data_IF_830220865342
#
_entry.id   IF_830220865342
#
_cell.length_a   1.000
_cell.length_b   1.000
_cell.length_c   1.000
_cell.angle_alpha   90.00
_cell.angle_beta   90.00
_cell.angle_gamma   90.00
#
_symmetry.space_group_name_H-M   'P 1'
#
loop_
_entity.id
_entity.type
_entity.pdbx_description
1 polymer ?
#
# COMPACT_ATOMS: atom_id res chain seq x y z
N UNK A 1 -1.75 -7.74 -32.83
CA UNK A 1 -1.47 -7.41 -31.53
C UNK A 1 -2.17 -8.23 -31.16
N UNK A 2 -1.83 -9.30 -30.30
CA UNK A 2 -2.72 -10.41 -29.31
C UNK A 2 -3.53 -9.61 -28.52
N UNK A 3 -4.72 -9.17 -28.93
CA UNK A 3 -5.48 -8.60 -27.28
C UNK A 3 -5.43 -9.59 -25.62
N UNK A 4 -4.77 -8.92 -25.17
CA UNK A 4 -4.92 -9.80 -23.68
C UNK A 4 -6.23 -10.69 -23.12
N UNK A 5 -6.47 -11.64 -23.09
CA UNK A 5 -7.75 -12.36 -22.34
C UNK A 5 -8.24 -11.66 -21.50
N UNK A 6 -9.18 -11.33 -21.12
CA UNK A 6 -10.09 -9.94 -19.95
C UNK A 6 -9.86 -11.48 -19.20
N UNK A 7 -10.19 -12.57 -18.48
CA UNK A 7 -10.04 -13.94 -17.81
C UNK A 7 -8.20 -13.44 -17.23
N UNK A 8 -7.20 -13.46 -17.91
CA UNK A 8 -6.01 -13.23 -17.60
C UNK A 8 -5.45 -11.69 -16.75
N UNK A 9 -6.02 -10.98 -17.88
CA UNK A 9 -6.14 -9.16 -16.57
C UNK A 9 -6.94 -9.46 -15.38
N UNK A 10 -7.96 -9.76 -15.27
CA UNK A 10 -8.94 -10.21 -14.20
C UNK A 10 -8.17 -11.09 -12.58
N UNK A 11 -7.26 -12.21 -13.50
CA UNK A 11 -6.34 -12.62 -12.71
C UNK A 11 -5.10 -12.11 -11.93
N UNK A 12 -4.48 -11.08 -12.89
CA UNK A 12 -3.49 -10.38 -12.84
C UNK A 12 -3.87 -9.33 -11.77
N UNK A 13 -5.08 -8.73 -11.88
CA UNK A 13 -5.00 -7.85 -10.91
C UNK A 13 -5.42 -8.06 -9.47
N UNK A 14 -5.90 -9.31 -9.38
CA UNK A 14 -6.00 -10.13 -7.73
C UNK A 14 -4.59 -10.23 -7.46
N UNK A 15 -4.05 -10.60 -8.25
CA UNK A 15 -2.43 -10.54 -7.78
C UNK A 15 -2.11 -9.74 -7.54
N UNK A 16 -2.42 -8.59 -8.09
CA UNK A 16 -1.92 -7.68 -7.63
C UNK A 16 -2.16 -7.02 -6.11
N UNK A 17 -3.62 -7.02 -6.43
CA UNK A 17 -4.26 -6.42 -5.02
C UNK A 17 -3.65 -7.60 -3.52
N UNK A 18 -3.66 -9.01 -3.86
CA UNK A 18 -2.89 -9.36 -2.44
C UNK A 18 -1.27 -9.08 -2.64
N UNK A 19 -0.95 -8.29 -3.62
CA UNK A 19 0.98 -7.88 -3.61
C UNK A 19 0.40 -6.65 -2.56
N UNK A 20 -0.59 -5.94 -2.68
CA UNK A 20 -0.82 -4.38 -2.00
C UNK A 20 -1.22 -4.85 -0.57
N UNK A 21 -1.99 -5.44 -0.35
CA UNK A 21 -2.66 -6.43 0.82
C UNK A 21 -1.15 -6.70 2.25
N UNK A 22 -0.20 -7.35 1.09
CA UNK A 22 0.82 -7.64 1.84
C UNK A 22 2.14 -6.29 2.13
N UNK A 23 1.93 -5.62 1.43
CA UNK A 23 2.56 -4.27 1.76
C UNK A 23 1.83 -3.45 2.48
N UNK A 24 0.84 -2.99 2.45
CA UNK A 24 -0.19 -3.00 3.67
C UNK A 24 0.19 -3.44 5.35
N UNK A 25 0.32 -4.85 5.08
CA UNK A 25 0.37 -5.65 6.34
C UNK A 25 1.79 -5.59 6.80
N UNK A 26 2.68 -5.25 5.76
CA UNK A 26 4.10 -4.87 6.43
C UNK A 26 4.24 -3.19 7.12
N UNK A 27 3.61 -2.56 6.01
CA UNK A 27 3.55 -0.95 7.04
C UNK A 27 2.63 -1.35 8.20
N UNK A 28 1.85 -1.49 8.26
CA UNK A 28 1.47 -2.18 9.86
C UNK A 28 2.00 -2.28 10.72
N UNK A 29 2.77 -3.37 10.21
CA UNK A 29 4.00 -3.90 11.22
C UNK A 29 4.91 -2.92 11.57
N UNK A 30 5.75 -2.40 10.69
CA UNK A 30 6.54 -0.98 10.90
C UNK A 30 5.62 -0.39 11.78
N UNK A 31 5.01 0.40 11.65
CA UNK A 31 4.32 1.37 12.69
C UNK A 31 3.79 0.70 13.89
N UNK A 32 3.72 -0.55 14.18
CA UNK A 32 3.56 -0.85 15.62
C UNK A 32 4.72 -0.70 16.16
N UNK A 33 5.76 -0.97 15.01
CA UNK A 33 7.33 -1.34 15.76
C UNK A 33 7.66 0.47 16.34
N UNK A 34 7.32 1.11 15.26
CA UNK A 34 7.79 2.68 15.73
C UNK A 34 6.96 2.59 16.94
N UNK A 35 5.62 2.84 17.03
CA UNK A 35 5.05 3.23 18.42
C UNK A 35 5.56 2.51 19.43
N UNK A 36 6.02 1.02 19.60
CA UNK A 36 7.01 0.64 21.28
C UNK A 36 8.13 1.37 21.07
N UNK A 37 8.65 1.63 19.78
CA UNK A 37 9.86 2.59 20.10
C UNK A 37 9.60 4.07 20.67
N UNK A 38 8.51 4.68 20.25
CA UNK A 38 8.09 5.70 20.98
C UNK A 38 7.81 6.04 22.32
N UNK A 39 7.07 4.74 22.79
CA UNK A 39 6.57 4.30 23.99
C UNK A 39 7.78 3.95 24.64
N UNK A 40 8.77 3.44 24.61
CA UNK A 40 9.82 3.24 24.87
C UNK A 40 10.89 4.10 25.08
N UNK A 41 10.85 5.27 24.52
CA UNK A 41 11.69 6.14 24.60
C UNK A 41 10.95 7.57 25.50
N UNK A 42 9.81 7.77 25.47
CA UNK A 42 8.90 8.47 26.19
C UNK A 42 9.13 7.55 27.98
N UNK A 43 9.10 6.47 27.68
CA UNK A 43 9.51 6.04 29.36
C UNK A 43 11.00 6.61 29.49
N UNK A 44 12.05 6.52 28.81
CA UNK A 44 13.30 6.49 29.19
C UNK A 44 13.46 8.16 29.58
N UNK A 45 13.11 9.20 28.68
CA UNK A 45 12.85 10.59 29.23
C UNK A 45 12.48 10.42 30.43
N UNK A 46 11.45 10.30 30.65
CA UNK A 46 10.30 10.13 32.02
C UNK A 46 11.31 9.86 33.20
N UNK A 47 12.18 8.71 33.24
CA UNK A 47 12.93 8.19 33.96
C UNK A 47 14.28 9.39 34.23
N UNK A 48 14.39 9.84 32.88
CA UNK A 48 15.44 10.79 33.07
C UNK A 48 14.91 12.14 33.84
N UNK A 49 14.12 12.78 33.36
CA UNK A 49 13.31 13.33 34.14
C UNK A 49 13.20 13.85 35.76
N UNK A 50 12.79 12.50 36.57
CA UNK A 50 12.30 12.09 37.81
C UNK A 50 14.25 12.13 38.28
N UNK A 51 15.22 11.77 37.79
CA UNK A 51 16.29 12.01 38.06
C UNK A 51 16.57 13.92 38.94
N UNK A 52 16.17 14.23 38.00
CA UNK A 52 16.73 15.76 38.17
C UNK A 52 15.82 16.21 39.29
N UNK A 53 14.42 15.78 39.47
CA UNK A 53 13.32 16.13 40.75
C UNK A 53 14.05 15.28 41.82
N UNK A 54 15.27 15.05 42.04
CA UNK A 54 15.90 14.36 43.20
C UNK A 54 14.98 12.59 43.91
N UNK A 55 14.51 11.81 43.01
CA UNK A 55 14.11 10.73 43.11
C UNK A 55 15.13 9.88 42.63
N UNK A 56 15.85 9.28 43.80
CA UNK A 56 16.95 8.68 43.88
C UNK A 56 16.90 6.90 42.61
N UNK A 57 17.06 7.21 41.22
CA UNK A 57 17.01 5.61 40.39
C UNK A 57 18.63 5.15 40.39
N UNK A 58 18.54 3.84 40.97
CA UNK A 58 19.96 3.22 40.58
C UNK A 58 20.32 2.96 39.60
N UNK A 59 19.64 3.25 38.51
CA UNK A 59 20.38 3.21 37.08
C UNK A 59 21.02 3.84 36.69
N UNK A 60 22.11 3.84 36.10
CA UNK A 60 23.22 4.28 35.65
C UNK A 60 22.90 5.25 34.40
N UNK A 61 23.25 6.20 34.61
CA UNK A 61 22.87 7.91 33.43
C UNK A 61 23.47 7.08 32.12
N UNK A 62 24.59 6.49 32.29
CA UNK A 62 25.40 6.32 30.32
C UNK A 62 24.37 5.26 30.18
N UNK A 63 24.01 4.13 30.64
CA UNK A 63 22.73 3.69 30.36
C UNK A 63 22.20 3.87 29.70
N UNK A 64 20.95 4.88 30.34
CA UNK A 64 20.38 5.37 29.49
C UNK A 64 20.57 6.05 28.47
N UNK A 65 21.40 7.09 28.68
CA UNK A 65 21.63 7.66 27.40
C UNK A 65 22.15 7.16 26.22
N UNK A 66 22.69 5.49 26.83
CA UNK A 66 23.00 4.70 25.21
C UNK A 66 22.23 3.97 24.78
N UNK A 67 20.61 4.19 25.57
CA UNK A 67 19.36 3.55 25.07
C UNK A 67 18.73 4.28 24.45
N UNK A 68 18.51 5.93 24.70
CA UNK A 68 18.20 6.57 24.31
C UNK A 68 19.06 7.08 22.93
N UNK A 69 20.41 6.93 22.65
CA UNK A 69 20.71 6.75 21.36
C UNK A 69 20.77 5.67 19.93
N UNK A 70 20.80 4.91 20.74
CA UNK A 70 20.13 3.57 20.58
C UNK A 70 18.56 4.04 19.90
N UNK A 71 17.80 3.82 20.81
CA UNK A 71 16.29 4.08 20.26
C UNK A 71 16.23 5.22 18.81
N UNK A 72 16.94 6.29 19.34
CA UNK A 72 17.19 7.74 18.01
C UNK A 72 17.73 7.07 16.39
N UNK A 73 18.82 6.13 16.42
CA UNK A 73 19.16 5.10 15.27
C UNK A 73 18.07 4.06 14.91
N UNK A 74 17.35 3.73 15.72
CA UNK A 74 16.44 2.13 15.29
C UNK A 74 15.65 3.52 14.61
N UNK A 75 14.36 4.24 15.33
CA UNK A 75 13.54 5.46 14.92
C UNK A 75 14.03 5.64 13.43
N UNK A 76 15.69 6.20 13.39
CA UNK A 76 15.59 6.83 11.95
C UNK A 76 15.60 5.85 10.57
N UNK A 77 15.91 4.46 11.45
CA UNK A 77 15.72 2.77 10.61
C UNK A 77 14.21 2.88 9.91
N UNK A 78 13.30 2.85 11.46
CA UNK A 78 12.29 2.51 10.94
C UNK A 78 11.27 3.62 10.03
N UNK A 79 11.65 4.99 10.14
CA UNK A 79 11.45 5.92 9.35
C UNK A 79 11.64 6.12 8.41
N UNK A 80 13.26 5.61 7.31
CA UNK A 80 13.37 5.28 5.95
C UNK A 80 12.59 3.89 5.55
N UNK A 81 12.70 2.80 6.41
CA UNK A 81 11.46 1.85 5.84
C UNK A 81 10.61 2.08 5.77
N UNK A 82 9.47 2.62 6.50
CA UNK A 82 8.51 3.37 5.82
C UNK A 82 8.02 4.22 5.00
N UNK A 83 8.86 4.94 4.41
CA UNK A 83 9.10 5.53 3.41
C UNK A 83 9.19 4.61 2.80
N UNK A 84 10.02 4.05 1.94
CA UNK A 84 9.90 2.46 1.31
C UNK A 84 9.09 2.00 0.92
N UNK A 85 8.47 1.30 1.82
CA UNK A 85 6.97 0.56 1.82
C UNK A 85 5.55 1.09 1.39
N UNK A 86 6.01 2.72 1.56
CA UNK A 86 5.07 3.63 1.41
C UNK A 86 5.27 3.45 -0.08
N UNK A 87 6.19 4.05 -0.55
CA UNK A 87 6.47 4.49 -1.77
C UNK A 87 6.01 3.26 -2.79
N UNK A 88 6.36 1.91 -1.98
CA UNK A 88 6.29 0.74 -3.02
C UNK A 88 4.70 0.50 -3.15
N UNK A 89 4.13 0.70 -1.99
CA UNK A 89 2.39 0.53 -1.87
C UNK A 89 1.80 1.34 -2.78
N UNK A 90 1.99 2.56 -3.17
CA UNK A 90 1.59 3.58 -4.14
C UNK A 90 2.17 2.94 -5.48
N UNK A 91 2.92 2.48 -5.64
CA UNK A 91 3.42 1.94 -7.11
C UNK A 91 2.77 0.55 -7.44
N UNK A 92 2.14 -0.03 -6.64
CA UNK A 92 1.47 -0.75 -6.64
C UNK A 92 -0.19 -0.87 -6.91
N UNK A 93 -0.65 0.28 -5.84
CA UNK A 93 -1.94 0.97 -6.13
C UNK A 93 -1.93 1.20 -7.89
N UNK A 94 -1.51 2.32 -7.76
CA UNK A 94 -1.00 2.65 -9.38
C UNK A 94 -1.48 1.65 -10.11
N UNK A 95 -0.46 0.54 -10.51
CA UNK A 95 -0.17 -0.82 -11.16
C UNK A 95 -2.30 -1.41 -11.18
N UNK A 96 -2.84 -1.25 -10.22
CA UNK A 96 -4.36 -2.16 -9.86
C UNK A 96 -4.64 -1.22 -11.00
N UNK A 97 -4.72 0.18 -10.68
CA UNK A 97 -6.12 1.41 -11.09
C UNK A 97 -5.98 0.83 -12.66
N UNK A 98 -4.24 1.00 -13.38
CA UNK A 98 -4.01 1.01 -14.55
C UNK A 98 -4.79 -0.19 -15.44
N UNK A 99 -4.57 -1.73 -14.23
CA UNK A 99 -5.08 -2.55 -15.12
C UNK A 99 -6.51 -2.82 -15.18
N UNK A 100 -7.08 -2.10 -13.85
CA UNK A 100 -8.50 -2.18 -13.83
C UNK A 100 -8.90 -1.01 -15.09
N UNK A 101 -8.49 0.09 -15.19
CA UNK A 101 -8.87 0.97 -16.18
C UNK A 101 -8.83 0.31 -17.81
N UNK A 102 -7.23 -0.42 -17.83
CA UNK A 102 -7.72 -1.29 -18.97
C UNK A 102 -8.79 -2.50 -19.47
N UNK A 103 -8.88 -2.95 -18.29
CA UNK A 103 -9.99 -4.01 -18.24
C UNK A 103 -11.56 -3.16 -18.62
N UNK A 104 -11.79 -2.01 -17.94
CA UNK A 104 -12.83 -0.92 -18.04
C UNK A 104 -12.92 -0.60 -19.50
N UNK A 105 -11.85 -0.26 -20.30
CA UNK A 105 -12.21 -0.18 -21.56
C UNK A 105 -12.28 -1.61 -22.70
N UNK A 106 -12.02 -2.65 -22.19
CA UNK A 106 -12.04 -4.00 -23.06
C UNK A 106 -13.66 -4.04 -22.69
N UNK A 107 -13.99 -3.83 -21.89
CA UNK A 107 -15.18 -3.96 -21.29
C UNK A 107 -16.49 -3.01 -22.64
N UNK A 108 -16.31 -1.91 -22.30
CA UNK A 108 -17.00 -1.12 -23.01
C UNK A 108 -16.81 -1.02 -24.70
N UNK A 109 -15.10 -1.55 -25.31
CA UNK A 109 -15.27 -1.57 -26.65
C UNK A 109 -15.74 -3.13 -27.01
N UNK A 110 -15.82 -4.19 -26.25
CA UNK A 110 -16.72 -5.06 -26.47
C UNK A 110 -18.51 -4.97 -26.21
N UNK A 111 -19.06 -4.08 -25.54
CA UNK A 111 -20.64 -3.81 -25.67
C UNK A 111 -20.44 -2.79 -26.57
N UNK A 112 -19.48 -1.56 -27.21
CA UNK A 112 -19.88 -0.94 -28.10
C UNK A 112 -19.76 -2.05 -29.45
N UNK A 113 -19.25 -3.19 -29.81
CA UNK A 113 -19.27 -4.04 -30.75
C UNK A 113 -20.11 -4.53 -30.69
N UNK A 114 -20.95 -5.20 -29.92
CA UNK A 114 -21.77 -5.88 -29.72
C UNK A 114 -23.20 -4.96 -30.20
N UNK A 115 -23.38 -3.41 -29.70
CA UNK A 115 -24.48 -2.66 -30.07
C UNK A 115 -24.54 -2.58 -31.25
N UNK A 116 -22.73 -2.25 -31.95
CA UNK A 116 -22.87 -2.07 -33.53
C UNK A 116 -23.50 -3.12 -34.58
N UNK A 117 -23.14 -4.17 -33.89
CA UNK A 117 -23.50 -5.56 -34.50
C UNK A 117 -24.95 -5.19 -34.54
N UNK A 118 -25.96 -5.10 -33.55
CA UNK A 118 -27.20 -5.16 -33.70
C UNK A 118 -28.01 -3.93 -34.31
N UNK A 119 -26.90 -3.44 -34.53
CA UNK A 119 -27.87 -2.05 -35.45
C UNK A 119 -27.22 -2.43 -36.95
N UNK A 120 -26.28 -2.94 -37.34
CA UNK A 120 -26.40 -3.32 -38.16
C UNK A 120 -27.20 -4.51 -38.79
N UNK A 121 -27.23 -5.42 -38.02
CA UNK A 121 -28.41 -6.63 -38.45
C UNK A 121 -29.55 -6.25 -38.43
N UNK A 122 -30.31 -5.03 -37.48
CA UNK A 122 -31.40 -4.46 -37.74
C UNK A 122 -31.94 -3.61 -38.99
N UNK A 123 -30.44 -2.67 -39.89
CA UNK A 123 -30.16 -1.82 -41.12
C UNK A 123 -30.77 -2.94 -42.19
N UNK A 124 -29.79 -4.33 -42.04
CA UNK A 124 -30.25 -5.13 -42.92
C UNK A 124 -31.22 -6.04 -43.36
N UNK A 125 -32.23 -6.06 -42.12
CA UNK A 125 -33.36 -6.81 -42.33
C UNK A 125 -34.09 -5.78 -42.68
N UNK A 126 -34.47 -4.54 -42.42
CA UNK A 126 -35.44 -3.49 -42.93
C UNK A 126 -35.18 -3.18 -44.56
N UNK A 127 -33.53 -3.02 -44.51
CA UNK A 127 -33.43 -3.48 -46.02
C UNK A 127 -33.63 -4.47 -47.15
N UNK A 128 -33.65 -5.53 -46.63
CA UNK A 128 -34.22 -6.69 -47.23
C UNK A 128 -36.21 -7.13 -47.27
N UNK A 129 -36.98 -6.16 -46.61
CA UNK A 129 -37.67 -6.37 -46.07
C UNK A 129 -38.70 -5.03 -47.37
N UNK A 130 -37.59 -4.07 -48.24
CA UNK A 130 -38.20 -3.59 -49.00
C UNK A 130 -37.90 -3.89 -50.78
#
# INVERSE_FOLDING_TARGET
>A
MAQPNVRNLKKLIELQKLGSARLESALASTNIRKAVLDEEREALLGMQDRRYDGAAFAIDPSLLIKRLGMNATEAQHIEQRLESERGALLKEQRRVELLEGRLKTMHNDRERQELAGLIEEFVSRKNSAS
#
